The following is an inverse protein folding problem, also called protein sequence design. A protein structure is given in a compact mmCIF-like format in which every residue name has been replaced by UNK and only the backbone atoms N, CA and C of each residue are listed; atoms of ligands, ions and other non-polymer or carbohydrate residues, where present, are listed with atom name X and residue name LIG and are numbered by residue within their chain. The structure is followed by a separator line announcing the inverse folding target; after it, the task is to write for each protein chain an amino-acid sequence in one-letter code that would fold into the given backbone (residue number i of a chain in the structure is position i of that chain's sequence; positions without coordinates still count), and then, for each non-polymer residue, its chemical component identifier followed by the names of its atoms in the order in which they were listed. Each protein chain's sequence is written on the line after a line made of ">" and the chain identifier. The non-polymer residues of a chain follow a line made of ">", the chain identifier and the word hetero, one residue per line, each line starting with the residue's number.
data_IF_629992527531
#
_entry.id   IF_629992527531
#
_cell.length_a   1.000
_cell.length_b   1.000
_cell.length_c   1.000
_cell.angle_alpha   90.00
_cell.angle_beta   90.00
_cell.angle_gamma   90.00
#
_symmetry.space_group_name_H-M   'P 1'
#
loop_
_entity.id
_entity.type
_entity.pdbx_description
1 polymer ?
#
# COMPACT_ATOMS: atom_id res chain seq x y z
N UNK A 1 12.50 12.98 -0.91
CA UNK A 1 11.84 12.33 -2.12
C UNK A 1 12.03 11.04 -2.14
N UNK A 2 11.16 10.40 -2.55
CA UNK A 2 11.59 8.65 -2.98
C UNK A 2 11.23 8.54 -4.48
N UNK A 3 12.29 7.69 -4.57
CA UNK A 3 12.57 7.18 -6.06
C UNK A 3 12.08 5.86 -6.23
N UNK A 4 11.25 5.88 -7.46
CA UNK A 4 11.14 4.25 -7.95
C UNK A 4 12.39 3.36 -8.69
N UNK A 5 12.30 2.64 -9.07
CA UNK A 5 13.49 1.60 -9.72
C UNK A 5 13.98 2.08 -11.37
N UNK A 6 13.11 2.99 -12.08
CA UNK A 6 12.96 3.54 -13.31
C UNK A 6 12.96 5.05 -12.88
N UNK A 7 13.82 5.29 -12.18
CA UNK A 7 14.47 6.65 -11.59
C UNK A 7 13.19 8.08 -11.23
N UNK A 8 11.74 7.85 -11.48
CA UNK A 8 10.51 8.31 -11.39
C UNK A 8 10.80 8.76 -9.85
N UNK A 9 10.74 10.34 -9.65
CA UNK A 9 10.68 10.98 -8.26
C UNK A 9 9.64 11.45 -7.95
N UNK A 10 9.05 11.00 -6.94
CA UNK A 10 7.75 11.50 -5.97
C UNK A 10 8.40 12.60 -4.62
N UNK A 11 7.89 13.56 -4.59
CA UNK A 11 8.30 14.51 -3.94
C UNK A 11 7.51 14.49 -2.61
N UNK A 12 8.35 14.73 -1.40
CA UNK A 12 7.33 14.32 -0.08
C UNK A 12 6.39 16.26 0.37
N UNK A 13 5.22 15.88 0.64
CA UNK A 13 4.48 17.03 0.75
C UNK A 13 3.86 16.53 2.07
N UNK A 14 3.45 17.90 3.07
CA UNK A 14 3.27 17.99 4.25
C UNK A 14 1.57 17.67 4.79
N UNK A 15 1.14 17.43 3.44
CA UNK A 15 0.07 16.73 3.37
C UNK A 15 0.33 15.04 2.75
N UNK A 16 0.14 14.07 3.92
CA UNK A 16 0.57 12.67 3.81
C UNK A 16 -0.66 11.79 3.22
N UNK A 17 -1.68 12.16 3.31
CA UNK A 17 -2.71 11.56 2.65
C UNK A 17 -2.45 11.82 0.62
N UNK A 18 -2.42 12.90 0.83
CA UNK A 18 -2.00 13.40 -0.95
C UNK A 18 -0.56 12.36 -1.47
N UNK A 19 0.66 13.17 -0.54
CA UNK A 19 2.18 12.13 -0.39
C UNK A 19 1.71 10.70 -0.90
N UNK A 20 0.88 9.64 0.18
CA UNK A 20 0.91 8.48 -0.24
C UNK A 20 -0.39 8.14 -1.26
N UNK A 21 -0.93 9.18 -1.74
CA UNK A 21 -1.80 8.70 -2.72
C UNK A 21 -0.99 8.50 -4.01
N UNK A 22 -0.37 9.72 -4.40
CA UNK A 22 0.76 9.77 -5.36
C UNK A 22 1.80 8.94 -5.48
N UNK A 23 2.54 8.38 -4.15
CA UNK A 23 3.20 7.43 -3.89
C UNK A 23 2.56 6.04 -4.55
N UNK A 24 1.11 5.59 -4.32
CA UNK A 24 0.53 4.97 -5.21
C UNK A 24 0.12 5.00 -6.69
N UNK A 25 -0.25 5.74 -6.76
CA UNK A 25 -0.50 6.00 -8.29
C UNK A 25 0.66 5.68 -9.06
N UNK A 26 2.10 6.80 -8.44
CA UNK A 26 3.07 6.60 -8.88
C UNK A 26 4.05 4.86 -9.00
N UNK A 27 3.54 4.28 -7.92
CA UNK A 27 3.97 3.24 -7.93
C UNK A 27 3.40 2.16 -9.12
N UNK A 28 1.95 2.19 -9.40
CA UNK A 28 0.95 1.56 -9.94
C UNK A 28 1.29 1.66 -11.61
N UNK A 29 1.44 3.26 -12.10
CA UNK A 29 1.57 3.75 -12.95
C UNK A 29 2.96 3.30 -13.98
N UNK A 30 3.83 4.16 -12.92
CA UNK A 30 5.27 3.15 -13.53
C UNK A 30 5.51 2.19 -13.19
N UNK A 31 4.95 1.20 -12.59
CA UNK A 31 4.97 -0.48 -13.03
C UNK A 31 4.56 -1.12 -14.01
N UNK A 32 3.24 -0.35 -14.48
CA UNK A 32 2.66 -0.87 -15.93
C UNK A 32 3.43 -0.40 -16.92
N UNK A 33 4.06 0.75 -16.97
CA UNK A 33 4.56 1.09 -17.99
C UNK A 33 6.15 0.16 -18.26
N UNK A 34 6.89 -0.24 -17.28
CA UNK A 34 8.03 -1.15 -16.96
C UNK A 34 7.44 -2.84 -17.51
N UNK A 35 6.34 -3.16 -16.95
CA UNK A 35 5.89 -4.41 -17.59
C UNK A 35 5.35 -4.51 -18.65
N UNK A 36 4.58 -3.58 -19.40
CA UNK A 36 4.73 -3.18 -21.33
C UNK A 36 5.77 -3.60 -22.27
N UNK A 37 6.70 -2.04 -21.35
CA UNK A 37 8.40 -2.87 -21.94
C UNK A 37 9.01 -4.39 -21.83
N UNK A 38 8.77 -4.72 -20.78
CA UNK A 38 9.37 -5.93 -20.59
C UNK A 38 8.51 -6.67 -21.16
N UNK A 39 7.42 -7.24 -21.21
CA UNK A 39 6.68 -7.79 -22.67
C UNK A 39 6.86 -8.09 -23.57
N UNK A 40 7.45 -6.51 -24.34
CA UNK A 40 8.13 -6.51 -25.47
C UNK A 40 9.19 -7.07 -25.84
N UNK A 41 10.03 -7.41 -25.09
CA UNK A 41 11.16 -8.30 -25.40
C UNK A 41 10.73 -9.84 -26.30
N UNK A 42 11.75 -10.14 -26.79
CA UNK A 42 11.00 -11.64 -27.19
C UNK A 42 11.22 -13.03 -26.59
N UNK A 43 11.77 -12.61 -25.90
CA UNK A 43 12.12 -13.94 -25.18
C UNK A 43 10.92 -14.17 -23.66
N UNK A 44 10.42 -13.01 -23.49
CA UNK A 44 9.51 -13.18 -22.43
C UNK A 44 8.26 -13.95 -22.33
N UNK A 45 8.75 -14.96 -21.51
CA UNK A 45 7.08 -15.41 -21.67
C UNK A 45 5.95 -15.58 -20.65
N UNK A 46 6.20 -14.42 -19.84
CA UNK A 46 5.15 -14.47 -18.57
C UNK A 46 4.36 -13.58 -18.80
N UNK A 47 3.49 -13.84 -18.41
CA UNK A 47 2.05 -13.00 -18.46
C UNK A 47 2.17 -11.74 -18.39
N UNK A 48 1.63 -10.86 -18.74
CA UNK A 48 1.75 -9.33 -18.58
C UNK A 48 1.32 -8.50 -17.22
N UNK A 49 0.18 -9.48 -16.75
CA UNK A 49 -0.18 -9.35 -15.36
C UNK A 49 0.69 -10.03 -14.27
N UNK A 50 1.49 -11.49 -14.59
CA UNK A 50 2.97 -11.72 -13.77
C UNK A 50 4.21 -10.70 -13.46
N UNK A 51 4.24 -9.65 -14.91
CA UNK A 51 5.26 -9.01 -15.37
C UNK A 51 4.82 -7.89 -13.98
N UNK A 52 3.58 -7.15 -14.39
CA UNK A 52 3.18 -6.30 -13.54
C UNK A 52 3.03 -6.36 -11.91
N UNK A 53 2.74 -7.37 -11.64
CA UNK A 53 2.96 -7.83 -10.27
C UNK A 53 4.29 -7.78 -9.65
N UNK A 54 5.02 -8.90 -10.50
CA UNK A 54 6.67 -8.05 -10.21
C UNK A 54 6.73 -7.04 -9.65
N UNK A 55 7.18 -6.04 -11.40
CA UNK A 55 7.19 -4.70 -10.85
C UNK A 55 6.76 -4.13 -9.96
N UNK A 56 5.30 -4.41 -9.55
CA UNK A 56 4.79 -3.62 -8.54
C UNK A 56 5.62 -4.15 -6.93
N UNK A 57 5.87 -5.29 -6.87
CA UNK A 57 6.45 -6.26 -5.92
C UNK A 57 8.08 -5.52 -5.69
N UNK A 58 8.59 -5.28 -6.94
CA UNK A 58 9.94 -5.19 -6.76
C UNK A 58 10.59 -2.99 -6.24
N UNK A 59 9.26 -2.64 -6.82
CA UNK A 59 9.27 -1.06 -6.35
C UNK A 59 8.47 -1.21 -4.72
N UNK A 60 7.83 -1.86 -4.14
CA UNK A 60 7.56 -1.76 -3.05
C UNK A 60 8.40 -2.00 -2.08
N UNK A 61 9.44 -3.63 -2.34
CA UNK A 61 10.29 -3.37 -1.75
C UNK A 61 12.05 -2.34 -1.95
N UNK A 62 12.06 -1.65 -3.14
CA UNK A 62 12.74 -0.58 -3.12
C UNK A 62 12.01 0.83 -2.30
N UNK A 63 11.04 1.02 -2.27
CA UNK A 63 10.73 1.87 -1.44
C UNK A 63 10.50 1.50 0.07
N UNK A 64 10.27 0.59 0.46
CA UNK A 64 10.88 -0.11 1.96
C UNK A 64 12.09 0.25 1.89
N UNK A 65 13.26 -0.49 1.49
CA UNK A 65 14.67 0.11 1.39
C UNK A 65 15.04 1.18 2.02
N UNK A 66 14.47 2.04 0.86
CA UNK A 66 14.49 3.71 1.03
C UNK A 66 14.15 4.11 2.51
N UNK A 67 12.77 3.65 2.53
CA UNK A 67 11.97 4.10 3.99
C UNK A 67 12.71 3.89 5.27
N UNK A 68 13.89 2.74 5.07
CA UNK A 68 14.70 2.18 6.44
C UNK A 68 15.73 2.91 6.65
N UNK A 69 16.27 3.50 5.21
CA UNK A 69 17.30 3.71 5.42
C UNK A 69 16.90 5.68 5.77
N UNK A 70 15.93 6.00 5.21
CA UNK A 70 15.35 7.40 5.85
C UNK A 70 15.30 7.49 6.81
N UNK A 71 15.11 5.98 7.65
CA UNK A 71 14.48 6.26 9.34
C UNK A 71 16.00 6.26 10.41
N UNK A 72 17.29 6.17 9.88
CA UNK A 72 19.08 6.44 10.45
C UNK A 72 18.64 8.00 9.90
N UNK A 73 17.73 8.87 9.23
CA UNK A 73 18.37 10.40 9.42
C UNK A 73 17.08 10.98 10.11
N UNK A 74 15.89 10.52 9.78
CA UNK A 74 14.42 10.98 10.55
C UNK A 74 13.17 9.94 10.42
N UNK A 75 13.63 9.85 11.44
CA UNK A 75 12.85 8.32 12.82
C UNK A 75 11.36 8.88 12.37
N UNK A 76 11.15 10.66 12.71
CA UNK A 76 9.41 11.20 12.92
C UNK A 76 8.71 10.14 11.76
N UNK A 77 9.37 10.58 10.78
CA UNK A 77 8.67 10.55 9.20
C UNK A 77 8.43 9.33 9.03
N UNK A 78 9.29 8.02 8.95
CA UNK A 78 9.59 7.06 8.50
C UNK A 78 8.50 6.32 9.78
N UNK A 79 8.55 6.60 11.07
CA UNK A 79 7.34 6.19 11.93
C UNK A 79 5.95 6.51 11.28
N UNK A 80 6.03 7.89 10.54
CA UNK A 80 4.39 8.63 10.53
C UNK A 80 3.87 7.46 9.00
N UNK A 81 5.05 7.27 8.20
CA UNK A 81 4.55 6.40 6.83
C UNK A 81 4.26 5.13 7.31
N UNK A 82 4.93 4.75 8.32
CA UNK A 82 4.70 3.11 8.76
C UNK A 82 3.26 3.01 8.72
N UNK A 83 2.82 4.27 9.70
CA UNK A 83 1.32 4.31 10.59
C UNK A 83 0.39 4.38 9.30
N UNK A 84 0.51 5.26 8.65
CA UNK A 84 0.28 5.49 7.25
C UNK A 84 -0.55 4.08 6.51
N UNK A 85 0.65 3.23 6.26
CA UNK A 85 0.55 2.40 5.40
C UNK A 85 -0.19 1.10 6.27
N UNK A 86 -0.09 0.90 7.49
CA UNK A 86 -0.57 0.01 8.38
C UNK A 86 -2.38 0.73 8.50
N UNK A 87 -2.59 1.86 8.49
CA UNK A 87 -4.09 2.23 8.54
C UNK A 87 -4.81 2.35 7.42
N UNK A 88 -4.11 2.56 6.14
CA UNK A 88 -4.28 2.40 4.40
C UNK A 88 -5.32 0.57 4.64
N UNK A 89 -4.37 0.28 4.99
CA UNK A 89 -4.23 -1.50 4.91
C UNK A 89 -5.47 -2.13 5.84
N UNK A 90 -5.79 -1.48 7.07
CA UNK A 90 -6.61 -2.01 7.72
C UNK A 90 -7.91 -1.25 6.77
N UNK A 91 -8.00 -0.11 6.85
CA UNK A 91 -9.36 0.62 5.90
C UNK A 91 -10.03 -0.52 4.78
N UNK A 92 -8.92 -0.93 3.95
CA UNK A 92 -8.58 -1.70 2.50
C UNK A 92 -9.45 -2.94 2.94
N UNK A 93 -8.85 -3.80 4.55
CA UNK A 93 -9.81 -4.66 5.03
C UNK A 93 -10.90 -4.56 5.38
N UNK A 94 -11.16 -3.79 5.94
CA UNK A 94 -12.70 -2.99 6.52
C UNK A 94 -13.55 -3.46 5.56
N UNK A 95 -13.75 -3.22 4.18
CA UNK A 95 -15.06 -4.34 3.41
C UNK A 95 -14.69 -5.49 3.43
N UNK A 96 -13.96 -6.13 4.42
CA UNK A 96 -14.19 -7.47 4.12
C UNK A 96 -14.77 -7.85 5.88
N UNK A 97 -14.39 -6.70 6.65
CA UNK A 97 -15.15 -7.36 7.93
C UNK A 97 -16.28 -6.36 8.18
N UNK A 98 -16.59 -5.88 7.37
CA UNK A 98 -18.37 -5.02 7.26
C UNK A 98 -19.32 -5.72 8.42
N UNK A 99 -19.44 -7.12 8.95
CA UNK A 99 -19.84 -7.81 9.03
C UNK A 99 -19.36 -7.76 10.74
N UNK A 100 -18.18 -6.93 11.10
CA UNK A 100 -17.95 -6.96 12.53
C UNK A 100 -18.02 -5.19 13.22
N UNK A 101 -18.33 -4.35 12.11
CA UNK A 101 -18.76 -3.11 12.38
C UNK A 101 -19.91 -3.03 12.33
N UNK A 102 -21.40 -3.84 11.69
CA UNK A 102 -22.12 -4.53 11.64
C UNK A 102 -23.12 -4.96 12.98
N UNK A 103 -22.38 -5.20 13.90
CA UNK A 103 -22.91 -5.90 15.20
C UNK A 103 -23.26 -4.52 16.29
N UNK A 104 -24.64 -4.49 15.50
CA UNK A 104 -25.13 -3.47 16.56
C UNK A 104 -25.46 -4.66 17.64
N UNK A 105 -25.23 -3.92 19.14
CA UNK A 105 -25.50 -4.43 20.31
C UNK A 105 -26.73 -5.05 20.00
N UNK A 106 -26.38 -7.00 20.17
CA UNK A 106 -27.71 -7.80 20.73
C UNK A 106 -27.44 -8.09 21.91
N UNK A 107 -27.69 -7.00 22.63
CA UNK A 107 -28.68 -7.81 24.12
C UNK A 107 -27.94 -8.00 25.25
N UNK A 108 -27.82 -6.47 26.05
CA UNK A 108 -27.96 -6.45 27.25
C UNK A 108 -29.47 -6.67 27.47
N UNK A 109 -30.26 -7.75 27.80
CA UNK A 109 -31.17 -7.98 28.82
C UNK A 109 -31.13 -8.87 29.35
N UNK A 110 -30.62 -8.46 30.78
CA UNK A 110 -30.42 -9.33 32.40
C UNK A 110 -31.88 -9.35 32.58
N UNK A 111 -32.30 -11.06 33.32
CA UNK A 111 -32.94 -11.31 33.75
C UNK A 111 -34.53 -12.23 33.69
N UNK A 112 -34.59 -13.11 34.36
CA UNK A 112 -36.20 -13.79 34.58
C UNK A 112 -36.54 -13.91 33.07
N UNK A 113 -37.54 -15.08 33.27
CA UNK A 113 -37.96 -16.36 33.88
C UNK A 113 -38.50 -17.33 33.30
N UNK A 114 -37.86 -18.52 33.95
CA UNK A 114 -38.99 -20.05 33.45
C UNK A 114 -39.98 -19.62 33.02
N UNK A 115 -40.25 -20.69 31.48
CA UNK A 115 -41.10 -22.22 31.49
C UNK A 115 -41.07 -22.42 30.35
#
# INVERSE_FOLDING_TARGET
>A
MIKLLNGFEVKYTEDFDKFFQNLLEAIIYESKQASIIKKSVPDEKKSEKDLLLQEIMDNCIYVTHQLFTLYSTNEKFTKFIMTGFIFNSIILSLSNFTDILNQKDLKDDEGDTLH
#
